data_IF_641743206767
#
_entry.id   IF_641743206767
#
_cell.length_a   1.000
_cell.length_b   1.000
_cell.length_c   1.000
_cell.angle_alpha   90.00
_cell.angle_beta   90.00
_cell.angle_gamma   90.00
#
_symmetry.space_group_name_H-M   'P 1'
#
loop_
_entity.id
_entity.type
_entity.pdbx_description
1 polymer ?
#
# COMPACT_ATOMS: atom_id res chain seq x y z
N UNK A 1 -17.25 12.22 17.60
CA UNK A 1 -15.97 12.71 16.55
C UNK A 1 -15.61 11.12 16.30
N UNK A 2 -15.51 10.55 15.02
CA UNK A 2 -14.55 9.49 14.67
C UNK A 2 -13.19 9.26 14.64
N UNK A 3 -12.93 8.75 15.79
CA UNK A 3 -11.38 8.15 16.30
C UNK A 3 -10.58 7.55 15.06
N UNK A 4 -9.86 8.08 14.26
CA UNK A 4 -9.67 7.79 13.15
C UNK A 4 -9.09 6.00 13.73
N UNK A 5 -9.08 4.66 13.29
CA UNK A 5 -9.07 3.80 14.00
C UNK A 5 -7.43 3.28 13.90
N UNK A 6 -6.94 3.16 14.56
CA UNK A 6 -5.46 2.80 13.92
C UNK A 6 -5.02 1.56 13.27
N UNK A 7 -4.42 1.52 12.24
CA UNK A 7 -4.66 1.02 11.46
C UNK A 7 -3.45 -0.62 11.89
N UNK A 8 -4.49 -1.84 12.09
CA UNK A 8 -4.03 -2.65 11.99
C UNK A 8 -2.92 -3.65 11.36
N UNK A 9 -1.96 -4.83 11.16
CA UNK A 9 -1.04 -5.04 10.83
C UNK A 9 -1.56 -5.99 9.28
N UNK A 10 -2.86 -6.25 9.72
CA UNK A 10 -3.87 -7.34 8.48
C UNK A 10 -3.68 -5.84 7.32
N UNK A 11 -4.50 -5.00 7.77
CA UNK A 11 -4.68 -4.10 6.93
C UNK A 11 -3.57 -3.09 5.85
N UNK A 12 -2.17 -2.75 7.00
CA UNK A 12 -1.28 -2.90 6.57
C UNK A 12 -0.84 -3.84 5.72
N UNK A 13 -1.11 -5.01 5.40
CA UNK A 13 -0.53 -6.36 4.61
C UNK A 13 -1.68 -6.15 3.50
N UNK A 14 -2.54 -6.04 3.67
CA UNK A 14 -3.63 -6.36 2.66
C UNK A 14 -3.80 -4.77 1.47
N UNK A 15 -3.04 -4.24 2.03
CA UNK A 15 -2.87 -2.65 1.21
C UNK A 15 -1.48 -2.77 0.85
N UNK A 16 -0.25 -3.31 1.07
CA UNK A 16 0.79 -3.74 1.14
C UNK A 16 0.71 -4.66 -0.19
N UNK A 17 0.37 -5.73 -0.04
CA UNK A 17 0.16 -6.85 -0.84
C UNK A 17 -0.52 -6.64 -2.23
N UNK A 18 -1.98 -5.69 -2.11
CA UNK A 18 -2.75 -5.16 -3.36
C UNK A 18 -1.19 -3.99 -3.94
N UNK A 19 -0.46 -3.35 -3.17
CA UNK A 19 0.61 -2.39 -3.98
C UNK A 19 1.32 -3.28 -4.48
N UNK A 20 1.96 -4.20 -4.29
CA UNK A 20 3.18 -5.24 -4.69
C UNK A 20 2.27 -5.87 -5.97
N UNK A 21 1.07 -6.26 -5.95
CA UNK A 21 0.65 -6.99 -6.93
C UNK A 21 -0.09 -6.18 -7.96
N UNK A 22 -0.21 -4.89 -7.98
CA UNK A 22 -0.28 -3.67 -8.90
C UNK A 22 0.66 -3.66 -9.49
N UNK A 23 1.95 -3.02 -8.82
CA UNK A 23 3.57 -3.05 -9.21
C UNK A 23 3.81 -4.13 -10.03
N UNK A 24 3.92 -4.93 -9.55
CA UNK A 24 4.27 -6.41 -10.51
C UNK A 24 3.25 -6.24 -12.16
N UNK A 25 2.23 -6.08 -11.95
CA UNK A 25 1.54 -6.22 -13.45
C UNK A 25 2.14 -4.52 -14.03
N UNK A 26 2.23 -3.55 -13.65
CA UNK A 26 2.70 -2.44 -13.98
C UNK A 26 4.24 -2.53 -14.78
N UNK A 27 5.38 -3.51 -14.06
CA UNK A 27 6.60 -4.02 -14.47
C UNK A 27 6.73 -4.74 -15.67
N UNK A 28 5.11 -5.59 -15.55
CA UNK A 28 4.71 -6.61 -16.82
C UNK A 28 4.51 -6.12 -17.95
N UNK A 29 3.87 -5.25 -17.80
CA UNK A 29 2.81 -3.92 -18.85
C UNK A 29 1.16 -4.71 -18.99
N UNK A 30 1.23 -5.52 -17.92
CA UNK A 30 0.03 -6.40 -17.47
C UNK A 30 -1.29 -5.43 -17.32
N UNK A 31 -2.22 -4.59 -17.99
CA UNK A 31 -3.51 -3.60 -17.85
C UNK A 31 -3.97 -4.47 -16.31
N UNK A 32 -4.35 -3.07 -15.45
CA UNK A 32 -5.15 -3.28 -14.39
C UNK A 32 -5.84 -2.18 -13.79
N UNK A 33 -7.15 -2.68 -13.12
CA UNK A 33 -8.01 -1.51 -12.78
C UNK A 33 -7.79 -0.96 -11.02
N UNK A 34 -7.03 -0.44 -11.05
CA UNK A 34 -7.03 0.61 -9.49
C UNK A 34 -8.40 0.94 -8.98
N UNK A 35 -9.35 1.01 -9.58
CA UNK A 35 -10.82 0.95 -8.90
C UNK A 35 -10.90 -0.28 -8.64
N UNK A 36 -10.85 -1.55 -9.56
CA UNK A 36 -11.10 -3.04 -8.93
C UNK A 36 -10.69 -3.44 -8.05
N UNK A 37 -9.51 -3.00 -7.81
CA UNK A 37 -8.58 -3.65 -6.67
C UNK A 37 -8.91 -2.71 -5.53
N UNK A 38 -8.89 -1.53 -5.70
CA UNK A 38 -9.68 -0.40 -4.50
C UNK A 38 -10.95 -0.72 -3.58
N UNK A 39 -12.02 -1.45 -4.93
CA UNK A 39 -13.39 -2.17 -4.51
C UNK A 39 -12.97 -3.15 -4.11
N UNK A 40 -12.53 -4.32 -4.38
CA UNK A 40 -11.83 -5.35 -3.63
C UNK A 40 -11.53 -5.44 -2.19
N UNK A 41 -10.32 -4.32 -1.86
CA UNK A 41 -10.31 -3.82 -0.69
C UNK A 41 -11.43 -3.10 -0.08
N UNK A 42 -11.95 -2.30 0.21
CA UNK A 42 -13.22 -1.87 0.69
C UNK A 42 -14.47 -2.81 1.14
N UNK A 43 -14.49 -3.88 0.15
CA UNK A 43 -15.37 -5.05 0.34
C UNK A 43 -14.41 -6.05 1.12
N UNK A 44 -13.60 -6.34 1.74
CA UNK A 44 -12.89 -6.78 2.22
C UNK A 44 -12.05 -6.00 3.35
N UNK A 45 -10.76 -6.65 3.37
CA UNK A 45 -10.12 -6.52 4.53
C UNK A 45 -9.87 -5.37 5.11
N UNK A 46 -10.12 -4.04 4.05
CA UNK A 46 -10.18 -2.79 4.30
C UNK A 46 -11.81 -1.65 4.48
N UNK A 47 -12.43 -2.80 4.62
CA UNK A 47 -14.03 -2.26 4.88
C UNK A 47 -14.34 -1.33 5.57
N UNK A 48 -13.71 -1.03 7.00
CA UNK A 48 -13.82 0.40 8.08
C UNK A 48 -12.81 1.85 7.45
N UNK A 49 -12.24 0.91 6.11
CA UNK A 49 -11.28 2.41 5.78
C UNK A 49 -12.21 2.89 4.64
N UNK A 50 -11.62 4.70 4.33
CA UNK A 50 -12.66 5.27 3.37
C UNK A 50 -11.64 5.15 2.38
N UNK A 51 -11.75 5.55 0.97
CA UNK A 51 -11.49 5.75 -0.26
C UNK A 51 -9.98 6.54 -0.59
N UNK A 52 -10.08 7.55 0.37
CA UNK A 52 -8.56 8.58 0.51
C UNK A 52 -7.98 8.05 1.42
N UNK A 53 -8.29 7.04 2.33
CA UNK A 53 -7.16 6.45 3.32
C UNK A 53 -6.75 5.66 2.54
N UNK A 54 -7.45 4.75 1.99
CA UNK A 54 -6.23 4.07 1.25
C UNK A 54 -5.69 4.50 0.60
N UNK A 55 -6.17 5.75 -0.63
CA UNK A 55 -4.62 6.18 -1.75
C UNK A 55 -3.96 7.10 -0.70
N UNK A 56 -4.30 7.53 0.39
CA UNK A 56 -3.04 7.97 0.81
C UNK A 56 -2.06 6.94 1.86
N UNK A 57 -2.51 5.81 1.90
CA UNK A 57 -1.65 4.54 2.16
C UNK A 57 -0.93 4.25 1.26
N UNK A 58 -1.57 4.19 0.16
CA UNK A 58 -0.60 3.55 -1.25
C UNK A 58 0.67 4.92 -1.70
N UNK A 59 0.62 6.15 -1.64
CA UNK A 59 0.97 7.04 -1.72
C UNK A 59 2.45 6.61 -0.23
N UNK A 60 2.31 5.96 0.67
CA UNK A 60 3.30 6.21 1.81
C UNK A 60 3.94 4.96 1.27
N UNK A 61 3.70 3.78 0.73
CA UNK A 61 4.17 2.80 0.01
C UNK A 61 5.09 3.23 -0.80
N UNK A 62 4.48 4.09 -1.76
CA UNK A 62 5.64 4.57 -2.78
C UNK A 62 6.57 4.90 -2.30
N UNK A 63 6.61 6.28 -1.07
CA UNK A 63 7.61 7.10 -0.40
C UNK A 63 8.22 5.87 0.03
N UNK A 64 7.77 5.13 0.73
CA UNK A 64 8.89 4.08 1.02
C UNK A 64 9.59 3.51 0.40
N UNK A 65 9.29 3.02 -1.05
CA UNK A 65 9.60 2.05 -1.83
C UNK A 65 10.90 3.60 -2.48
N UNK A 66 10.73 4.79 -2.94
CA UNK A 66 11.45 5.78 -3.59
C UNK A 66 12.86 6.16 -2.36
N UNK A 67 12.53 6.10 -1.04
CA UNK A 67 13.21 6.16 -0.01
C UNK A 67 14.59 5.18 -0.10
N UNK A 68 13.80 3.70 -0.27
CA UNK A 68 14.72 2.74 -0.77
C UNK A 68 15.50 2.48 -2.32
N UNK A 69 15.19 3.44 -2.98
CA UNK A 69 15.67 3.34 -4.50
C UNK A 69 14.99 2.28 -5.19
N UNK A 70 13.92 1.91 -4.97
CA UNK A 70 12.92 0.89 -5.48
C UNK A 70 11.84 1.53 -6.26
N UNK A 71 11.82 1.47 -7.37
CA UNK A 71 10.22 1.84 -8.73
C UNK A 71 9.04 1.65 -7.60
N UNK A 72 8.32 2.40 -7.47
CA UNK A 72 6.87 2.57 -7.26
C UNK A 72 6.01 2.72 -8.63
N UNK A 73 4.79 2.82 -8.36
CA UNK A 73 3.49 3.08 -9.30
C UNK A 73 3.13 4.61 -9.27
N UNK A 74 3.85 5.11 -10.61
CA UNK A 74 3.66 6.39 -10.96
C UNK A 74 2.55 7.13 -10.52
N UNK A 75 1.05 6.62 -10.56
CA UNK A 75 0.25 7.23 -10.26
C UNK A 75 -0.36 7.32 -8.84
N UNK A 76 0.63 6.77 -8.19
CA UNK A 76 0.70 7.37 -6.59
C UNK A 76 1.84 7.08 -6.22
N UNK A 77 1.38 9.27 -6.41
CA UNK A 77 2.93 9.65 -5.92
C UNK A 77 3.25 9.83 -4.43
N UNK A 78 4.35 9.48 -4.02
CA UNK A 78 5.36 9.28 -2.86
C UNK A 78 4.79 10.56 -1.71
N UNK A 79 4.47 10.11 -0.88
CA UNK A 79 3.60 11.35 0.18
C UNK A 79 4.99 12.08 0.13
N UNK A 80 4.66 13.34 0.74
CA UNK A 80 5.56 14.64 0.96
C UNK A 80 6.28 13.62 1.97
N UNK A 81 5.34 13.56 3.26
CA UNK A 81 5.86 13.22 5.04
C UNK A 81 5.04 11.58 5.18
N UNK A 82 5.85 10.80 5.49
CA UNK A 82 5.42 9.47 6.38
C UNK A 82 6.16 9.46 7.93
N UNK A 83 5.09 9.37 8.32
CA UNK A 83 5.17 9.54 10.02
C UNK A 83 6.20 8.47 10.12
N UNK A 84 7.80 7.86 10.98
CA UNK A 84 8.63 7.05 10.81
C UNK A 84 8.26 5.81 11.51
N UNK A 85 6.68 5.50 12.44
CA UNK A 85 6.62 4.38 12.98
C UNK A 85 5.68 3.60 11.67
N UNK A 86 4.75 4.53 10.61
CA UNK A 86 4.16 4.26 9.73
C UNK A 86 5.03 3.64 8.33
N UNK A 87 6.23 4.43 8.90
CA UNK A 87 7.15 3.58 7.40
C UNK A 87 8.23 2.40 7.51
N UNK A 88 8.60 2.57 8.90
CA UNK A 88 8.99 0.95 9.58
C UNK A 88 8.11 0.26 8.86
N UNK A 89 6.92 0.40 9.88
CA UNK A 89 5.73 -0.57 9.63
C UNK A 89 5.74 -1.25 8.12
N UNK A 90 5.72 -0.07 7.26
CA UNK A 90 5.37 -0.33 6.05
C UNK A 90 6.82 -1.52 5.56
N UNK A 91 8.10 -0.81 5.49
CA UNK A 91 9.33 -1.47 4.95
C UNK A 91 9.07 -2.93 6.11
N UNK A 92 9.06 -2.96 7.26
CA UNK A 92 8.82 -4.12 7.87
C UNK A 92 7.98 -5.37 6.86
N UNK A 93 7.03 -4.71 6.89
CA UNK A 93 6.06 -6.10 5.78
C UNK A 93 6.17 -6.08 4.70
N UNK A 94 6.88 -5.48 3.90
CA UNK A 94 7.28 -5.44 2.37
C UNK A 94 8.34 -6.50 2.97
N UNK A 95 9.94 -6.27 3.53
CA UNK A 95 10.47 -7.31 3.91
C UNK A 95 10.15 -8.69 3.61
N UNK A 96 9.00 -8.68 5.07
CA UNK A 96 8.43 -9.67 5.16
C UNK A 96 7.85 -10.71 4.01
N UNK A 97 6.97 -9.94 3.07
CA UNK A 97 6.57 -10.45 1.74
C UNK A 97 7.51 -10.54 0.97
N UNK A 98 8.38 -10.05 0.68
CA UNK A 98 9.22 -10.52 0.00
C UNK A 98 10.30 -11.79 0.18
N UNK A 99 10.40 -12.04 1.69
CA UNK A 99 11.29 -12.87 2.19
C UNK A 99 10.46 -14.18 1.77
N UNK A 100 9.13 -14.23 1.77
CA UNK A 100 7.98 -15.94 1.53
C UNK A 100 7.83 -16.33 0.83
N UNK A 101 9.09 -15.24 -0.55
CA UNK A 101 8.47 -15.98 -1.94
C UNK A 101 9.88 -16.34 -2.49
N UNK A 102 10.86 -16.27 -1.51
CA UNK A 102 12.40 -17.42 -1.83
C UNK A 102 12.39 -18.12 -1.41
#
# INVERSE_FOLDING_TARGET
MKKEKLWTDEEHSAAIEAYLRMLHFEKENIPYSKANIRRDLLSGPLQNRSKGSIEFRMQNISAVLNNQGKTWIPGYKPAKNVGRIVERKIADIILKIEGKGK
#
